data_IF_154452040685
#
_entry.id   IF_154452040685
#
_cell.length_a   1.000
_cell.length_b   1.000
_cell.length_c   1.000
_cell.angle_alpha   90.00
_cell.angle_beta   90.00
_cell.angle_gamma   90.00
#
_symmetry.space_group_name_H-M   'P 1'
#
loop_
_entity.id
_entity.type
_entity.pdbx_description
1 polymer ?
#
# COMPACT_ATOMS: atom_id res chain seq x y z
N UNK A 1 -16.96 -36.94 19.72
CA UNK A 1 -15.41 -36.66 20.16
C UNK A 1 -14.31 -35.81 19.88
N UNK A 2 -13.73 -35.74 18.77
CA UNK A 2 -12.95 -34.71 18.53
C UNK A 2 -13.69 -33.02 18.52
N UNK A 3 -14.53 -33.12 18.45
CA UNK A 3 -15.01 -31.39 18.54
C UNK A 3 -15.17 -31.18 20.19
N UNK A 4 -15.37 -32.14 21.16
CA UNK A 4 -15.57 -32.18 22.87
C UNK A 4 -14.12 -31.88 22.58
N UNK A 5 -12.86 -32.60 22.54
CA UNK A 5 -11.59 -32.48 22.51
C UNK A 5 -11.57 -30.87 22.76
N UNK A 6 -11.45 -30.54 21.12
CA UNK A 6 -10.99 -29.24 20.69
C UNK A 6 -11.84 -28.00 21.67
N UNK A 7 -13.45 -28.56 21.91
CA UNK A 7 -14.07 -27.46 23.39
C UNK A 7 -13.54 -27.75 24.47
N UNK A 8 -13.10 -28.85 25.03
CA UNK A 8 -12.38 -28.60 25.97
C UNK A 8 -11.25 -27.90 26.30
N UNK A 9 -10.39 -27.88 25.46
CA UNK A 9 -8.90 -26.82 24.94
C UNK A 9 -9.08 -25.13 25.41
N UNK A 10 -10.16 -25.13 25.08
CA UNK A 10 -10.80 -23.49 24.92
C UNK A 10 -11.67 -23.37 26.52
N UNK A 11 -12.50 -23.89 26.63
CA UNK A 11 -13.80 -23.57 27.87
C UNK A 11 -13.30 -24.55 29.42
N UNK A 12 -12.87 -24.14 29.99
CA UNK A 12 -12.79 -24.67 31.44
C UNK A 12 -14.08 -25.53 31.72
N UNK A 13 -15.12 -24.83 31.25
CA UNK A 13 -16.07 -25.42 32.05
C UNK A 13 -16.74 -26.94 31.51
N UNK A 14 -16.27 -26.71 29.73
CA UNK A 14 -16.69 -28.42 29.47
C UNK A 14 -15.22 -29.41 29.65
N UNK A 15 -14.26 -28.73 29.75
CA UNK A 15 -13.35 -29.81 30.24
C UNK A 15 -13.07 -30.13 31.90
N UNK A 16 -14.53 -29.66 32.79
CA UNK A 16 -14.53 -30.05 34.38
C UNK A 16 -15.54 -30.86 33.49
N UNK A 17 -16.59 -31.12 32.91
CA UNK A 17 -17.63 -31.81 32.44
C UNK A 17 -16.96 -33.16 32.16
N UNK A 18 -16.13 -32.94 31.14
CA UNK A 18 -15.68 -33.86 30.39
C UNK A 18 -15.16 -34.95 31.46
N UNK A 19 -13.99 -34.48 32.50
CA UNK A 19 -13.22 -34.89 33.41
C UNK A 19 -14.34 -35.71 34.85
N UNK A 20 -15.64 -35.14 34.34
CA UNK A 20 -16.68 -35.60 35.14
C UNK A 20 -17.61 -36.55 34.53
N UNK A 21 -17.83 -36.84 33.65
CA UNK A 21 -17.96 -37.91 32.62
C UNK A 21 -19.50 -37.01 32.37
N UNK A 22 -19.70 -36.26 32.65
CA UNK A 22 -20.98 -35.48 32.15
C UNK A 22 -21.54 -35.08 30.84
N UNK A 23 -22.70 -35.57 30.41
CA UNK A 23 -22.70 -35.19 29.08
C UNK A 23 -22.83 -33.18 29.06
N UNK A 24 -22.62 -33.26 27.29
CA UNK A 24 -22.35 -32.01 27.14
C UNK A 24 -23.56 -31.73 25.90
N UNK A 25 -24.26 -30.44 26.32
CA UNK A 25 -24.88 -30.06 25.28
C UNK A 25 -24.73 -29.40 24.35
N UNK A 26 -25.21 -29.73 22.43
CA UNK A 26 -25.00 -29.13 21.37
C UNK A 26 -24.73 -27.65 21.54
N UNK A 27 -25.81 -27.29 22.52
CA UNK A 27 -25.20 -25.87 22.74
C UNK A 27 -24.22 -25.08 23.08
N UNK A 28 -23.77 -25.72 24.17
CA UNK A 28 -22.61 -25.81 25.11
C UNK A 28 -21.16 -25.92 24.03
N UNK A 29 -21.40 -27.09 23.21
CA UNK A 29 -20.32 -27.31 21.80
C UNK A 29 -20.34 -25.89 20.99
N UNK A 30 -21.48 -25.55 20.65
CA UNK A 30 -21.81 -24.48 19.71
C UNK A 30 -21.16 -23.05 20.30
N UNK A 31 -21.06 -22.63 21.77
CA UNK A 31 -20.79 -21.61 22.75
C UNK A 31 -19.22 -22.08 22.89
N UNK A 32 -18.72 -22.84 23.07
CA UNK A 32 -16.99 -22.99 22.73
C UNK A 32 -16.79 -23.20 21.48
N UNK A 33 -17.29 -23.70 20.26
CA UNK A 33 -16.20 -23.49 19.07
C UNK A 33 -16.76 -21.68 18.48
N UNK A 34 -17.82 -21.04 19.39
CA UNK A 34 -17.78 -19.69 18.63
C UNK A 34 -16.48 -18.86 19.35
N UNK A 35 -15.93 -19.20 20.55
CA UNK A 35 -14.70 -18.79 20.85
C UNK A 35 -13.45 -19.41 20.48
N UNK A 36 -13.70 -20.24 20.01
CA UNK A 36 -12.59 -21.26 19.50
C UNK A 36 -12.72 -20.39 17.63
N UNK A 37 -13.46 -20.14 17.41
CA UNK A 37 -13.35 -18.88 15.88
C UNK A 37 -12.97 -17.89 16.31
N UNK A 38 -13.27 -17.56 17.36
CA UNK A 38 -12.97 -15.89 17.51
C UNK A 38 -11.53 -15.90 18.53
N UNK A 39 -10.74 -17.14 18.58
CA UNK A 39 -9.67 -17.18 18.52
C UNK A 39 -8.26 -16.66 17.44
N UNK A 40 -7.44 -16.46 17.56
CA UNK A 40 -6.10 -15.83 16.16
C UNK A 40 -5.44 -17.28 16.26
N UNK A 41 -5.47 -18.39 16.92
CA UNK A 41 -4.84 -19.38 17.20
C UNK A 41 -5.42 -20.63 16.48
N UNK A 42 -6.80 -20.94 16.13
CA UNK A 42 -7.37 -21.43 15.37
C UNK A 42 -8.04 -20.73 14.17
N UNK A 43 -8.38 -22.06 13.29
CA UNK A 43 -9.16 -21.80 11.98
C UNK A 43 -10.08 -22.74 11.48
N UNK A 44 -10.84 -22.36 11.42
CA UNK A 44 -12.22 -23.60 11.41
C UNK A 44 -12.40 -23.43 10.03
N UNK A 45 -12.14 -25.04 9.09
CA UNK A 45 -11.71 -25.34 8.10
C UNK A 45 -13.01 -26.30 7.82
N UNK A 46 -13.36 -25.82 6.62
CA UNK A 46 -14.27 -26.67 5.51
C UNK A 46 -14.31 -27.05 4.68
N UNK A 47 -14.95 -28.97 4.20
CA UNK A 47 -14.39 -29.46 3.32
C UNK A 47 -15.92 -29.22 2.11
N UNK A 48 -15.66 -28.67 0.79
CA UNK A 48 -16.80 -28.57 0.06
C UNK A 48 -16.41 -28.98 -1.59
N UNK A 49 -17.45 -28.64 -2.14
CA UNK A 49 -17.52 -28.61 -3.82
C UNK A 49 -18.78 -27.44 -3.90
N UNK A 50 -18.34 -26.46 -4.31
CA UNK A 50 -19.45 -25.37 -4.64
C UNK A 50 -19.87 -26.08 -5.91
N UNK A 51 -19.52 -26.18 -7.28
CA UNK A 51 -19.84 -26.74 -8.10
C UNK A 51 -20.73 -28.17 -8.09
N UNK A 52 -20.66 -29.04 -7.14
CA UNK A 52 -21.59 -29.88 -6.75
C UNK A 52 -22.60 -29.84 -5.78
N UNK A 53 -22.71 -28.23 -5.18
CA UNK A 53 -23.46 -28.13 -4.06
C UNK A 53 -23.40 -28.63 -2.91
N UNK A 54 -21.93 -29.80 -2.75
CA UNK A 54 -21.81 -30.50 -1.38
C UNK A 54 -21.31 -29.27 -0.66
N UNK A 55 -21.15 -29.19 0.71
CA UNK A 55 -21.21 -28.85 2.12
C UNK A 55 -21.59 -27.50 1.86
N UNK A 56 -22.11 -26.46 1.09
CA UNK A 56 -22.25 -25.44 1.07
C UNK A 56 -23.46 -24.57 2.22
N UNK A 57 -24.40 -25.84 1.95
CA UNK A 57 -25.05 -24.95 3.11
C UNK A 57 -24.64 -25.39 4.91
N UNK A 58 -23.54 -26.44 4.88
CA UNK A 58 -23.02 -26.53 6.19
C UNK A 58 -22.19 -25.31 6.55
N UNK A 59 -21.28 -24.98 5.40
CA UNK A 59 -20.51 -23.35 5.63
C UNK A 59 -21.53 -22.53 5.66
N UNK A 60 -22.78 -22.04 5.20
CA UNK A 60 -23.51 -21.15 5.24
C UNK A 60 -24.18 -20.68 6.93
N UNK A 61 -24.76 -22.16 7.25
CA UNK A 61 -24.53 -22.36 8.79
C UNK A 61 -23.85 -21.99 9.54
N UNK A 62 -22.75 -22.45 9.70
CA UNK A 62 -21.27 -21.81 10.12
C UNK A 62 -20.81 -20.66 10.24
N UNK A 63 -21.04 -20.11 9.29
CA UNK A 63 -20.81 -18.63 8.43
C UNK A 63 -21.79 -18.04 9.75
N UNK A 64 -23.11 -17.90 9.51
CA UNK A 64 -23.96 -17.37 10.55
C UNK A 64 -24.11 -17.64 12.02
N UNK A 65 -23.38 -18.83 12.55
CA UNK A 65 -22.99 -19.03 13.58
C UNK A 65 -21.88 -18.68 14.68
N UNK A 66 -20.58 -18.66 13.81
CA UNK A 66 -19.18 -18.70 13.99
C UNK A 66 -18.72 -17.65 13.74
N UNK A 67 -19.31 -16.61 12.87
CA UNK A 67 -18.81 -15.24 12.24
C UNK A 67 -18.79 -13.97 13.48
N UNK A 68 -18.05 -13.93 14.43
CA UNK A 68 -18.62 -12.54 15.14
C UNK A 68 -18.55 -11.57 14.87
N UNK A 69 -19.43 -11.03 15.73
CA UNK A 69 -20.18 -9.81 15.62
C UNK A 69 -19.07 -8.66 15.57
N UNK A 70 -18.69 -7.56 15.25
CA UNK A 70 -17.59 -7.27 15.39
C UNK A 70 -17.70 -6.01 16.49
N UNK A 71 -16.71 -6.32 17.65
CA UNK A 71 -16.96 -5.48 18.97
C UNK A 71 -16.60 -4.20 18.53
N UNK A 72 -17.55 -3.42 19.80
CA UNK A 72 -16.84 -2.22 19.85
C UNK A 72 -15.46 -1.89 20.18
N UNK A 73 -15.08 -0.77 19.94
CA UNK A 73 -13.57 -0.41 20.31
C UNK A 73 -13.60 0.70 21.28
N UNK A 74 -14.10 1.29 21.21
CA UNK A 74 -14.73 2.76 21.81
C UNK A 74 -15.95 3.46 21.52
N UNK A 75 -16.98 3.51 22.85
CA UNK A 75 -18.24 3.80 22.94
C UNK A 75 -18.27 5.04 22.80
N UNK A 76 -17.37 6.12 23.15
CA UNK A 76 -17.26 7.18 22.65
C UNK A 76 -17.20 7.83 20.95
N UNK A 77 -16.91 7.15 20.03
CA UNK A 77 -16.37 7.04 19.00
C UNK A 77 -17.64 6.87 18.26
N UNK A 78 -17.61 7.43 16.93
CA UNK A 78 -18.86 7.26 16.15
C UNK A 78 -18.39 5.94 15.54
N UNK A 79 -17.20 6.18 14.95
CA UNK A 79 -16.63 5.61 14.21
C UNK A 79 -15.56 5.73 13.03
N UNK A 80 -14.75 4.42 12.80
CA UNK A 80 -13.09 4.88 12.01
C UNK A 80 -13.80 4.66 10.24
N UNK A 81 -13.24 5.87 9.76
CA UNK A 81 -13.20 5.84 7.95
C UNK A 81 -12.62 5.00 7.17
N UNK A 82 -12.35 4.02 6.57
CA UNK A 82 -11.79 3.27 5.80
C UNK A 82 -11.61 3.00 4.69
N UNK A 83 -12.59 3.90 4.14
CA UNK A 83 -12.54 4.36 2.67
C UNK A 83 -13.29 5.42 2.35
N UNK A 84 -12.73 6.26 1.56
CA UNK A 84 -13.34 7.53 0.75
C UNK A 84 -14.06 7.05 -0.47
N UNK A 85 -15.12 7.66 -1.12
CA UNK A 85 -15.62 7.32 -2.39
C UNK A 85 -16.53 8.84 -3.06
N UNK A 86 -16.00 8.68 -4.54
CA UNK A 86 -16.28 9.59 -4.99
C UNK A 86 -17.91 9.49 -6.24
N UNK A 87 -18.88 10.10 -5.53
CA UNK A 87 -20.23 9.86 -6.25
C UNK A 87 -20.38 11.35 -7.22
N UNK A 88 -20.56 11.16 -8.59
CA UNK A 88 -20.61 12.27 -9.18
C UNK A 88 -21.57 12.84 -8.87
N UNK A 89 -23.09 12.95 -8.54
CA UNK A 89 -24.13 13.68 -8.07
C UNK A 89 -23.77 13.92 -7.11
N UNK A 90 -23.31 13.14 -6.13
CA UNK A 90 -23.32 13.05 -4.64
C UNK A 90 -21.87 13.79 -3.80
N UNK A 91 -21.30 14.14 -4.82
CA UNK A 91 -19.65 14.35 -4.23
C UNK A 91 -18.97 13.08 -3.42
N UNK A 92 -18.00 13.44 -2.62
CA UNK A 92 -17.39 12.80 -1.73
C UNK A 92 -18.29 12.62 -0.40
N UNK A 93 -17.85 11.28 -0.55
CA UNK A 93 -18.45 10.32 1.09
C UNK A 93 -17.45 9.62 1.66
N UNK A 94 -17.71 9.41 3.06
CA UNK A 94 -16.14 9.09 3.60
C UNK A 94 -17.41 7.59 4.29
N UNK A 95 -17.28 6.12 3.93
CA UNK A 95 -17.50 5.06 4.66
C UNK A 95 -16.70 5.05 5.66
N UNK A 96 -17.12 4.13 6.98
CA UNK A 96 -17.28 4.17 7.95
C UNK A 96 -17.46 3.03 8.73
N UNK A 97 -17.16 2.12 9.52
CA UNK A 97 -17.83 1.28 10.59
C UNK A 97 -18.29 1.64 11.71
N UNK A 98 -19.39 1.83 11.85
CA UNK A 98 -20.03 2.35 13.35
C UNK A 98 -20.03 1.37 14.60
N UNK A 99 -19.39 2.50 15.37
CA UNK A 99 -18.92 1.62 16.90
C UNK A 99 -20.00 1.43 17.91
N UNK A 100 -21.10 2.47 17.93
CA UNK A 100 -22.17 2.54 18.17
C UNK A 100 -23.38 2.93 17.80
N UNK A 101 -24.60 2.58 18.77
CA UNK A 101 -25.96 2.83 18.12
C UNK A 101 -25.85 4.32 18.66
N UNK A 102 -26.29 4.90 17.51
CA UNK A 102 -26.93 6.11 17.53
C UNK A 102 -27.78 6.60 16.82
N UNK A 103 -28.58 7.44 17.07
CA UNK A 103 -29.76 8.34 15.99
C UNK A 103 -29.21 9.32 15.25
N UNK A 104 -29.02 9.59 14.07
CA UNK A 104 -28.70 10.26 13.26
C UNK A 104 -28.79 11.87 13.75
N UNK A 105 -29.86 12.19 14.23
CA UNK A 105 -30.44 13.31 14.68
C UNK A 105 -30.09 14.15 16.10
N UNK A 106 -29.41 12.87 16.64
CA UNK A 106 -28.28 13.64 17.62
C UNK A 106 -26.91 13.42 17.13
N UNK A 107 -26.75 13.39 16.26
CA UNK A 107 -25.00 14.31 15.49
C UNK A 107 -25.16 15.46 15.37
N UNK A 108 -24.67 16.58 15.10
CA UNK A 108 -24.40 17.79 14.79
C UNK A 108 -24.87 17.92 13.28
N UNK A 109 -25.53 19.37 12.99
CA UNK A 109 -25.73 19.39 12.00
C UNK A 109 -25.40 19.29 10.56
N UNK A 110 -25.68 19.16 9.56
CA UNK A 110 -24.48 19.35 7.90
C UNK A 110 -24.27 17.58 8.18
N UNK A 111 -24.03 16.73 9.28
CA UNK A 111 -23.35 15.02 8.97
C UNK A 111 -24.76 14.57 8.22
N UNK A 112 -24.77 14.18 7.23
CA UNK A 112 -25.36 12.79 6.80
C UNK A 112 -25.25 11.81 6.45
N UNK A 113 -26.04 11.08 6.98
CA UNK A 113 -25.73 9.33 7.23
C UNK A 113 -26.48 8.29 5.89
N UNK A 114 -25.94 7.77 5.24
CA UNK A 114 -26.49 7.02 3.94
C UNK A 114 -26.09 5.29 4.65
N UNK A 115 -26.96 4.75 3.91
CA UNK A 115 -26.87 3.22 3.79
C UNK A 115 -26.25 2.83 2.31
N UNK A 116 -25.35 2.31 1.84
CA UNK A 116 -25.07 2.03 0.64
C UNK A 116 -25.42 0.38 -0.05
N UNK A 117 -26.51 0.72 -1.19
CA UNK A 117 -26.95 -0.15 -2.04
C UNK A 117 -26.42 -0.09 -3.28
N UNK A 118 -25.45 -0.96 -3.44
CA UNK A 118 -24.61 -0.59 -4.83
C UNK A 118 -23.69 0.65 -4.74
N UNK A 119 -24.55 1.27 -5.90
CA UNK A 119 -24.07 2.84 -6.57
C UNK A 119 -25.33 3.73 -5.92
N UNK A 120 -26.53 3.45 -5.33
CA UNK A 120 -27.43 4.24 -4.36
C UNK A 120 -26.73 4.49 -2.36
N UNK A 121 -27.23 5.76 -2.79
CA UNK A 121 -27.30 6.28 -1.27
C UNK A 121 -28.28 6.31 -0.61
N UNK A 122 -28.82 5.70 0.35
CA UNK A 122 -30.12 5.72 0.94
C UNK A 122 -29.95 6.20 2.09
N UNK A 123 -30.80 7.34 2.21
CA UNK A 123 -30.69 8.14 3.89
C UNK A 123 -30.89 7.10 4.98
N UNK A 124 -30.42 7.38 6.11
CA UNK A 124 -30.55 6.75 7.18
C UNK A 124 -30.81 7.55 8.61
N UNK A 125 -31.74 6.86 9.18
CA UNK A 125 -32.02 8.16 11.02
C UNK A 125 -31.17 7.23 12.22
N UNK A 126 -30.99 5.66 12.02
CA UNK A 126 -30.74 4.95 12.79
C UNK A 126 -29.07 4.23 12.34
N UNK A 127 -28.14 4.24 12.95
CA UNK A 127 -27.10 3.34 12.48
C UNK A 127 -26.80 2.41 13.74
N UNK A 128 -26.74 1.42 13.41
CA UNK A 128 -26.56 0.13 14.60
C UNK A 128 -24.92 -0.17 14.13
N UNK A 129 -24.60 -0.50 15.62
CA UNK A 129 -22.99 -0.87 15.64
C UNK A 129 -22.85 -2.40 14.93
N UNK A 130 -21.16 -2.27 14.51
CA UNK A 130 -20.92 -2.82 13.52
C UNK A 130 -21.17 -2.78 11.90
N UNK A 131 -22.53 -1.97 11.94
CA UNK A 131 -22.42 -1.92 10.43
C UNK A 131 -21.67 -1.10 9.82
N UNK A 132 -22.05 -0.68 8.21
CA UNK A 132 -21.32 -0.26 7.10
C UNK A 132 -22.45 1.29 6.98
N UNK A 133 -21.96 2.44 6.99
CA UNK A 133 -22.56 3.41 6.54
C UNK A 133 -21.63 4.62 5.86
N UNK A 134 -22.33 5.19 5.01
CA UNK A 134 -21.56 6.55 4.33
C UNK A 134 -21.94 7.79 4.72
N UNK A 135 -21.23 8.46 4.79
CA UNK A 135 -21.05 9.96 5.95
C UNK A 135 -20.85 10.81 4.66
N UNK A 136 -21.51 11.83 4.67
CA UNK A 136 -21.30 13.14 3.95
C UNK A 136 -21.06 13.71 5.27
N UNK A 137 -20.44 14.61 4.93
CA UNK A 137 -19.35 15.73 6.14
C UNK A 137 -19.06 16.48 6.15
N UNK A 138 -19.13 18.21 6.81
CA UNK A 138 -18.49 19.26 6.58
C UNK A 138 -17.36 19.27 6.83
N UNK A 139 -16.57 18.29 7.34
CA UNK A 139 -15.25 18.37 7.59
C UNK A 139 -14.43 17.27 6.17
N UNK A 140 -13.61 17.89 6.18
CA UNK A 140 -12.50 17.55 5.18
C UNK A 140 -12.02 15.80 5.91
N UNK A 141 -12.49 14.76 5.57
CA UNK A 141 -12.17 13.39 6.07
C UNK A 141 -11.10 12.48 5.38
N UNK A 142 -10.05 12.01 6.10
CA UNK A 142 -9.14 11.08 5.30
C UNK A 142 -9.10 9.34 6.13
N UNK A 143 -8.28 8.73 5.17
CA UNK A 143 -8.37 7.40 5.55
C UNK A 143 -7.73 7.05 7.12
N UNK A 144 -8.05 6.84 7.44
CA UNK A 144 -7.83 6.49 9.15
C UNK A 144 -8.38 6.99 9.89
N UNK A 145 -9.60 8.42 9.61
CA UNK A 145 -9.91 9.00 10.64
C UNK A 145 -10.99 8.81 11.00
N UNK A 146 -11.13 8.93 12.95
CA UNK A 146 -11.86 8.26 13.46
C UNK A 146 -12.87 10.16 14.10
N UNK A 147 -14.12 9.30 13.82
CA UNK A 147 -14.85 10.98 14.32
C UNK A 147 -15.62 10.66 15.98
N UNK A 148 -15.53 11.46 17.11
CA UNK A 148 -16.59 10.94 18.30
C UNK A 148 -17.71 11.32 17.78
N UNK A 149 -18.64 11.31 18.72
CA UNK A 149 -19.71 11.33 18.63
C UNK A 149 -20.22 12.56 18.46
N UNK A 150 -19.35 13.96 19.08
CA UNK A 150 -19.69 15.43 19.20
C UNK A 150 -19.22 15.64 17.76
N UNK A 151 -18.87 15.21 16.84
CA UNK A 151 -18.36 15.25 15.30
C UNK A 151 -16.90 15.87 15.04
N UNK A 152 -16.29 15.67 15.91
CA UNK A 152 -15.14 16.31 15.84
C UNK A 152 -14.36 15.07 15.43
N UNK A 153 -13.40 15.76 14.22
CA UNK A 153 -12.13 14.51 14.22
C UNK A 153 -10.93 14.14 15.15
N UNK A 154 -10.76 13.05 15.36
CA UNK A 154 -9.75 12.54 16.05
C UNK A 154 -8.80 12.06 14.94
N UNK A 155 -7.77 12.20 14.96
CA UNK A 155 -6.67 11.49 14.27
C UNK A 155 -6.36 10.10 14.89
N UNK A 156 -6.11 9.18 13.87
CA UNK A 156 -6.20 7.71 13.95
C UNK A 156 -4.40 7.73 13.46
N UNK A 157 -3.89 6.79 14.28
CA UNK A 157 -2.05 6.68 13.70
C UNK A 157 -2.28 5.30 12.93
N UNK A 158 -3.46 5.12 12.38
CA UNK A 158 -2.56 4.23 10.83
C UNK A 158 -2.57 4.90 10.20
N UNK A 159 -1.05 4.64 9.79
CA UNK A 159 -0.01 4.98 8.39
C UNK A 159 -0.70 3.51 6.91
N UNK A 160 -1.85 4.26 6.21
CA UNK A 160 -1.86 3.41 5.14
C UNK A 160 -0.71 3.58 4.18
N UNK A 161 0.28 4.70 4.21
CA UNK A 161 1.05 4.87 3.07
C UNK A 161 2.25 3.70 2.65
N UNK A 162 2.30 3.11 4.01
CA UNK A 162 3.09 2.12 4.16
C UNK A 162 3.23 0.93 3.11
N UNK A 163 2.25 0.54 3.09
CA UNK A 163 1.53 -1.02 2.00
C UNK A 163 2.02 -1.00 0.92
N UNK A 164 1.74 0.21 0.44
CA UNK A 164 1.89 -0.09 -1.24
C UNK A 164 3.20 0.74 -1.76
N UNK A 165 4.14 -0.33 -2.20
CA UNK A 165 5.41 0.47 -3.02
C UNK A 165 5.14 0.50 -4.43
N UNK A 166 5.18 1.28 -5.27
CA UNK A 166 5.18 1.82 -6.32
C UNK A 166 5.99 1.36 -7.34
N UNK A 167 5.87 0.20 -8.31
CA UNK A 167 6.76 -0.21 -9.02
C UNK A 167 6.56 0.21 -10.67
N UNK A 168 6.08 0.96 -10.95
CA UNK A 168 5.49 1.77 -12.28
C UNK A 168 5.34 2.84 -12.17
N UNK A 169 6.06 4.04 -12.99
CA UNK A 169 5.93 5.02 -12.95
C UNK A 169 5.54 5.89 -14.65
N UNK A 170 4.18 6.46 -14.83
CA UNK A 170 3.82 6.98 -16.22
C UNK A 170 3.63 8.57 -16.34
N UNK A 171 4.28 8.79 -17.36
CA UNK A 171 3.71 10.44 -17.65
C UNK A 171 2.49 10.84 -17.95
N UNK A 172 1.53 11.92 -17.15
CA UNK A 172 0.29 12.19 -17.79
C UNK A 172 0.44 13.66 -17.84
N UNK A 173 0.03 13.64 -19.22
CA UNK A 173 -0.62 15.28 -20.07
C UNK A 173 -1.57 15.30 -20.05
N UNK A 174 -2.13 16.66 -19.82
CA UNK A 174 -3.18 17.13 -20.39
C UNK A 174 -3.34 17.37 -21.89
N UNK A 175 -4.41 17.66 -22.42
CA UNK A 175 -4.66 17.27 -24.39
C UNK A 175 -5.08 19.18 -24.29
N UNK A 176 -5.97 19.47 -23.19
CA UNK A 176 -6.04 21.01 -23.06
C UNK A 176 -5.59 21.65 -22.06
N UNK A 177 -5.13 22.76 -22.09
CA UNK A 177 -5.14 24.23 -21.21
C UNK A 177 -5.66 24.22 -20.27
N UNK A 178 -7.11 24.43 -20.76
CA UNK A 178 -8.58 24.55 -20.22
C UNK A 178 -9.01 23.30 -18.97
N UNK A 179 -8.20 22.41 -19.72
CA UNK A 179 -8.75 21.24 -18.71
C UNK A 179 -7.66 20.70 -17.47
N UNK A 180 -6.92 21.49 -17.30
CA UNK A 180 -5.40 21.37 -16.46
C UNK A 180 -5.88 21.78 -14.96
N UNK A 181 -6.77 22.57 -14.25
CA UNK A 181 -7.31 22.65 -13.09
C UNK A 181 -8.66 21.58 -12.90
N UNK A 182 -9.05 21.61 -13.89
CA UNK A 182 -10.12 20.66 -13.60
C UNK A 182 -9.39 18.71 -13.42
N UNK A 183 -8.35 18.35 -14.30
CA UNK A 183 -7.57 17.65 -14.14
C UNK A 183 -6.80 17.37 -12.43
N UNK A 184 -6.64 18.78 -12.56
CA UNK A 184 -5.70 18.73 -10.92
C UNK A 184 -6.33 18.63 -10.05
N UNK A 185 -7.46 19.02 -10.00
CA UNK A 185 -8.52 18.48 -8.91
C UNK A 185 -9.01 17.46 -8.98
N UNK A 186 -9.16 16.56 -10.12
CA UNK A 186 -9.47 15.27 -10.27
C UNK A 186 -8.63 14.00 -9.64
N UNK A 187 -7.24 14.42 -10.04
CA UNK A 187 -6.22 13.79 -9.54
C UNK A 187 -6.07 13.81 -7.94
N UNK A 188 -6.11 15.24 -7.58
CA UNK A 188 -6.24 15.36 -5.77
C UNK A 188 -7.51 14.06 -5.02
N UNK A 189 -8.34 14.62 -5.99
CA UNK A 189 -9.37 13.27 -5.45
C UNK A 189 -9.30 12.19 -5.65
N UNK A 190 -8.35 11.50 -6.59
CA UNK A 190 -8.22 9.89 -6.84
C UNK A 190 -7.64 9.46 -5.86
N UNK A 191 -6.52 10.66 -5.47
CA UNK A 191 -4.91 10.03 -4.81
C UNK A 191 -5.72 10.22 -3.71
N UNK A 192 -6.18 11.47 -2.87
CA UNK A 192 -7.03 11.12 -1.54
C UNK A 192 -7.93 9.90 -1.62
N UNK A 193 -8.85 9.65 -2.67
CA UNK A 193 -9.92 8.43 -2.34
C UNK A 193 -9.37 7.10 -2.65
N UNK A 194 -8.04 6.76 -2.95
CA UNK A 194 -7.36 5.80 -3.16
C UNK A 194 -5.74 5.61 -2.76
N UNK A 195 -5.39 6.06 -1.53
CA UNK A 195 -3.92 5.95 -1.20
C UNK A 195 -3.02 5.20 -2.01
N UNK A 196 -3.24 3.98 -2.83
CA UNK A 196 -2.17 3.18 -3.80
C UNK A 196 -1.48 4.47 -4.47
N UNK A 197 -2.33 5.15 -5.13
CA UNK A 197 -1.59 6.52 -6.14
C UNK A 197 -1.19 7.18 -5.35
N UNK A 198 0.18 6.94 -6.51
CA UNK A 198 1.19 7.98 -5.69
C UNK A 198 1.49 9.28 -7.35
N UNK A 199 1.17 10.41 -7.46
CA UNK A 199 1.01 11.15 -7.89
C UNK A 199 2.05 12.71 -7.59
N UNK A 200 2.81 13.05 -8.73
CA UNK A 200 3.64 14.11 -8.44
C UNK A 200 3.45 14.69 -9.67
N UNK A 201 3.97 16.52 -9.00
CA UNK A 201 3.35 17.17 -10.38
C UNK A 201 5.09 17.85 -10.86
N UNK A 202 5.51 17.78 -12.09
CA UNK A 202 6.60 18.41 -12.54
C UNK A 202 6.11 20.01 -13.37
N UNK A 203 6.58 20.74 -12.51
CA UNK A 203 6.74 22.37 -12.50
C UNK A 203 7.30 22.69 -13.85
N UNK A 204 8.77 21.69 -14.19
CA UNK A 204 9.13 22.23 -15.01
C UNK A 204 8.94 21.85 -16.64
N UNK A 205 8.10 20.59 -16.80
CA UNK A 205 7.78 20.25 -17.67
C UNK A 205 5.86 20.30 -18.06
N UNK A 206 5.31 20.79 -16.82
CA UNK A 206 3.52 21.03 -16.75
C UNK A 206 2.92 19.67 -16.78
N UNK A 207 3.85 18.40 -16.32
CA UNK A 207 2.83 17.32 -16.77
C UNK A 207 3.01 16.38 -15.13
N UNK A 208 2.20 15.52 -14.85
CA UNK A 208 2.32 14.61 -13.95
C UNK A 208 2.91 13.44 -14.35
N UNK A 209 3.35 12.84 -13.00
CA UNK A 209 4.19 11.29 -12.82
C UNK A 209 3.20 10.91 -11.61
N UNK A 210 2.93 9.44 -12.40
CA UNK A 210 1.76 8.85 -11.56
C UNK A 210 2.82 7.15 -11.55
N UNK A 211 2.66 7.18 -10.33
CA UNK A 211 3.23 5.84 -9.57
C UNK A 211 2.23 4.57 -9.44
N UNK A 212 2.00 4.01 -10.32
CA UNK A 212 1.14 2.59 -9.86
C UNK A 212 1.77 1.35 -9.18
N UNK A 213 1.76 0.20 -9.00
CA UNK A 213 1.91 -1.31 -8.21
C UNK A 213 1.95 -1.59 -9.68
N UNK A 214 1.23 -1.55 -11.12
CA UNK A 214 1.05 -2.08 -11.74
C UNK A 214 0.23 -2.02 -12.92
N UNK A 215 0.39 -2.42 -14.08
CA UNK A 215 -0.46 -1.99 -15.39
C UNK A 215 -2.28 -1.78 -15.57
N UNK A 216 -2.46 -2.92 -14.50
CA UNK A 216 -4.31 -2.70 -14.29
C UNK A 216 -4.59 -1.39 -13.41
N UNK A 217 -3.97 -1.05 -12.74
CA UNK A 217 -3.87 -0.13 -11.38
C UNK A 217 -4.06 1.33 -12.42
N UNK A 218 -2.91 1.52 -13.06
CA UNK A 218 -2.64 2.76 -14.38
C UNK A 218 -3.85 2.50 -14.67
N UNK A 219 -4.55 1.82 -15.82
CA UNK A 219 -5.49 1.47 -16.79
C UNK A 219 -7.03 2.09 -15.73
N UNK A 220 -7.42 1.54 -15.00
CA UNK A 220 -8.19 2.02 -13.74
C UNK A 220 -8.19 3.41 -13.38
N UNK A 221 -6.81 3.85 -13.09
CA UNK A 221 -6.84 4.98 -12.84
C UNK A 221 -7.06 6.47 -14.25
N UNK A 222 -6.82 5.99 -15.15
CA UNK A 222 -6.71 6.28 -16.12
C UNK A 222 -8.79 5.94 -16.95
N UNK A 223 -8.86 5.11 -16.83
CA UNK A 223 -9.93 4.94 -16.94
C UNK A 223 -11.32 6.02 -15.61
N UNK A 224 -10.93 6.15 -15.02
CA UNK A 224 -11.61 6.87 -13.98
C UNK A 224 -11.62 8.61 -13.78
N UNK A 225 -10.81 8.61 -14.26
CA UNK A 225 -9.90 10.25 -14.74
C UNK A 225 -11.23 10.75 -16.20
N UNK A 226 -11.20 9.54 -16.83
CA UNK A 226 -11.96 9.85 -17.98
C UNK A 226 -13.39 9.84 -17.81
N UNK A 227 -14.33 8.97 -16.83
CA UNK A 227 -15.32 8.50 -16.77
C UNK A 227 -16.10 9.16 -15.60
N UNK A 228 -15.79 9.49 -15.03
CA UNK A 228 -15.93 9.97 -13.38
C UNK A 228 -15.98 11.61 -13.76
N UNK A 229 -14.59 12.00 -14.10
CA UNK A 229 -14.37 13.51 -14.02
C UNK A 229 -14.28 13.93 -15.25
N UNK A 230 -14.28 13.17 -16.04
CA UNK A 230 -14.31 13.87 -18.02
C UNK A 230 -13.07 14.45 -17.97
N UNK A 231 -11.73 14.33 -17.56
CA UNK A 231 -10.58 14.78 -18.32
C UNK A 231 -10.22 14.02 -19.21
N UNK A 232 -9.95 15.00 -21.09
CA UNK A 232 -8.96 14.49 -21.46
C UNK A 232 -7.28 14.51 -21.06
N UNK A 233 -7.38 13.25 -20.99
CA UNK A 233 -5.35 13.46 -21.00
C UNK A 233 -4.76 12.13 -21.30
N UNK A 234 -3.56 12.60 -22.13
CA UNK A 234 -3.10 11.13 -22.48
C UNK A 234 -1.69 10.87 -21.41
N UNK A 235 -1.83 9.42 -21.31
CA UNK A 235 -0.69 8.58 -20.79
C UNK A 235 0.43 8.55 -21.87
N UNK A 236 1.65 8.22 -21.23
CA UNK A 236 2.75 7.91 -22.16
C UNK A 236 2.90 6.52 -21.40
N UNK A 237 3.87 5.83 -22.28
CA UNK A 237 4.40 3.78 -21.82
C UNK A 237 4.79 4.08 -20.28
N UNK A 238 4.01 3.06 -19.82
CA UNK A 238 4.85 2.99 -18.24
C UNK A 238 5.86 2.47 -18.44
N UNK A 239 6.55 2.79 -17.65
CA UNK A 239 8.18 2.65 -17.09
C UNK A 239 8.15 2.06 -15.80
N UNK A 240 9.40 1.18 -15.74
CA UNK A 240 9.41 0.64 -14.31
C UNK A 240 10.37 1.60 -13.63
N UNK A 241 10.16 1.40 -12.01
CA UNK A 241 10.31 2.54 -11.09
C UNK A 241 11.83 1.98 -11.04
N UNK A 242 12.82 2.29 -11.31
CA UNK A 242 14.08 1.80 -10.73
C UNK A 242 14.72 2.02 -9.39
N UNK A 243 15.52 1.43 -8.74
CA UNK A 243 15.97 2.26 -7.59
C UNK A 243 18.04 2.00 -7.69
N UNK A 244 18.41 2.87 -6.80
CA UNK A 244 19.57 3.14 -7.09
C UNK A 244 20.09 2.30 -5.59
N UNK A 245 21.40 1.56 -5.75
CA UNK A 245 22.08 0.97 -4.31
C UNK A 245 23.28 1.48 -3.91
N UNK A 246 23.56 2.08 -2.93
CA UNK A 246 25.44 2.28 -2.73
C UNK A 246 26.07 0.77 -2.39
N UNK A 247 26.76 0.82 -3.40
CA UNK A 247 27.94 -0.23 -3.74
C UNK A 247 29.14 -0.05 -2.81
N UNK A 248 29.24 1.06 -2.99
CA UNK A 248 30.92 1.56 -2.09
C UNK A 248 30.91 2.63 -1.15
N UNK A 249 30.89 2.26 0.11
CA UNK A 249 30.59 3.19 1.02
C UNK A 249 31.99 4.58 0.44
N UNK A 250 31.41 5.84 1.09
CA UNK A 250 32.31 6.79 0.83
C UNK A 250 32.41 7.35 2.94
N UNK A 251 33.88 7.23 2.71
CA UNK A 251 34.38 7.36 4.17
C UNK A 251 34.65 8.84 4.33
N UNK A 252 34.86 10.00 4.81
CA UNK A 252 34.90 11.16 5.18
C UNK A 252 35.38 11.93 4.23
N UNK A 253 34.56 12.61 3.43
CA UNK A 253 35.00 13.10 2.08
C UNK A 253 34.90 14.76 2.89
N UNK A 254 35.99 15.49 2.66
CA UNK A 254 36.16 16.70 2.91
C UNK A 254 35.49 17.76 1.77
N UNK A 255 34.72 18.10 1.84
CA UNK A 255 33.82 19.46 0.81
C UNK A 255 33.91 20.78 1.95
N UNK A 256 34.36 21.63 1.17
CA UNK A 256 34.45 23.27 1.03
C UNK A 256 34.22 24.14 0.13
N UNK A 257 32.44 25.19 0.41
CA UNK A 257 32.41 25.87 -0.03
C UNK A 257 32.23 27.16 0.15
N UNK A 258 32.62 28.50 -0.80
CA UNK A 258 32.53 29.58 -0.03
C UNK A 258 31.95 30.09 -1.32
N UNK A 259 30.95 30.69 -0.66
CA UNK A 259 29.64 32.19 -1.05
C UNK A 259 30.16 33.33 -0.85
N UNK A 260 31.04 33.90 -1.82
CA UNK A 260 30.70 35.17 -0.92
C UNK A 260 31.60 35.52 0.38
N UNK A 261 31.51 36.20 1.69
CA UNK A 261 32.51 36.31 3.17
C UNK A 261 31.97 35.14 3.38
N UNK A 262 31.06 34.19 3.10
CA UNK A 262 30.55 32.89 3.77
C UNK A 262 31.50 31.80 3.77
N UNK A 263 31.88 31.02 4.26
CA UNK A 263 32.33 29.49 4.16
C UNK A 263 32.47 28.80 4.78
N UNK A 264 31.86 27.23 4.72
CA UNK A 264 31.61 26.36 5.26
C UNK A 264 32.58 24.55 4.91
N UNK A 265 32.81 24.37 5.61
CA UNK A 265 33.54 23.27 5.56
C UNK A 265 33.02 21.61 6.36
N UNK A 266 32.67 20.72 5.63
CA UNK A 266 31.78 19.68 5.99
C UNK A 266 32.33 18.48 5.60
N UNK A 267 32.61 17.75 6.55
CA UNK A 267 32.95 16.04 6.32
C UNK A 267 31.57 15.48 5.80
N UNK A 268 31.91 14.64 4.93
CA UNK A 268 30.54 13.76 4.63
C UNK A 268 30.92 12.41 4.54
N UNK A 269 30.04 11.63 5.04
CA UNK A 269 30.46 9.95 5.04
C UNK A 269 28.91 9.56 4.66
N UNK A 270 29.00 8.39 3.61
CA UNK A 270 27.94 7.67 3.32
C UNK A 270 28.04 6.31 3.39
N UNK A 271 27.03 5.50 3.89
CA UNK A 271 27.31 3.98 3.91
C UNK A 271 26.05 3.21 3.90
N UNK A 272 26.11 1.83 3.15
CA UNK A 272 24.73 1.18 3.07
C UNK A 272 23.90 0.95 4.48
N UNK A 273 22.94 0.70 4.58
CA UNK A 273 22.12 0.39 5.81
C UNK A 273 21.60 -1.14 5.41
N UNK A 274 21.35 -2.09 6.42
CA UNK A 274 21.53 -3.53 6.05
C UNK A 274 19.42 -3.41 6.17
N UNK A 275 19.15 -4.50 5.76
CA UNK A 275 17.70 -4.79 5.91
C UNK A 275 16.54 -3.30 5.31
N UNK A 276 16.82 -2.75 5.25
CA UNK A 276 16.09 -1.19 5.05
C UNK A 276 16.42 -0.66 3.21
N UNK A 277 15.12 -0.30 2.98
CA UNK A 277 15.40 0.74 1.97
C UNK A 277 15.38 1.94 2.45
N UNK A 278 14.87 2.63 3.44
CA UNK A 278 14.24 4.28 3.89
C UNK A 278 16.00 4.49 3.93
N UNK A 279 16.21 5.73 3.92
CA UNK A 279 17.31 6.67 4.09
C UNK A 279 17.44 6.97 4.90
N UNK A 280 18.54 7.61 6.10
CA UNK A 280 18.88 8.12 7.18
C UNK A 280 19.51 9.22 6.67
N UNK A 281 18.94 10.37 7.70
CA UNK A 281 20.49 11.73 7.57
C UNK A 281 20.80 12.20 8.81
N UNK A 282 21.87 12.25 8.93
CA UNK A 282 22.64 12.49 10.92
C UNK A 282 23.16 13.82 10.20
N UNK A 283 23.45 14.77 11.32
CA UNK A 283 23.96 15.83 11.26
C UNK A 283 24.55 16.07 12.91
N UNK A 284 25.80 16.33 12.49
CA UNK A 284 27.04 16.90 13.71
C UNK A 284 27.34 17.83 13.68
N UNK A 285 27.44 19.08 15.09
CA UNK A 285 28.18 20.23 14.53
C UNK A 285 27.01 21.42 14.45
N UNK A 286 25.63 20.73 14.52
CA UNK A 286 24.63 22.04 14.49
C UNK A 286 23.45 22.07 15.29
N UNK A 287 22.80 23.24 14.84
CA UNK A 287 21.40 23.25 15.70
C UNK A 287 20.29 22.16 15.02
N UNK A 288 19.48 21.73 16.02
CA UNK A 288 17.82 21.15 15.18
C UNK A 288 17.37 21.66 13.98
N UNK A 289 17.21 23.04 14.28
CA UNK A 289 16.63 24.12 12.80
C UNK A 289 17.71 23.66 11.56
N UNK A 290 18.54 23.94 11.49
CA UNK A 290 19.64 23.73 10.68
C UNK A 290 20.07 21.72 10.14
N UNK A 291 19.94 20.97 10.84
CA UNK A 291 19.97 19.95 10.73
C UNK A 291 18.98 19.15 10.17
N UNK A 292 16.92 19.38 10.38
CA UNK A 292 16.56 19.32 9.95
C UNK A 292 16.45 19.63 8.24
N UNK A 293 16.49 21.15 7.55
CA UNK A 293 16.71 21.48 6.88
C UNK A 293 17.64 21.08 5.83
N UNK A 294 19.13 20.69 6.14
CA UNK A 294 20.09 19.98 5.56
C UNK A 294 19.11 18.38 5.21
N UNK A 295 18.61 17.84 6.51
CA UNK A 295 17.61 16.29 6.08
C UNK A 295 16.79 16.46 5.06
N UNK A 296 16.43 17.71 5.07
CA UNK A 296 15.13 17.75 3.72
C UNK A 296 16.11 17.81 2.61
N UNK A 297 16.85 18.89 2.25
CA UNK A 297 17.52 19.04 1.32
C UNK A 297 18.31 17.64 0.50
N UNK A 298 18.85 16.76 1.59
CA UNK A 298 19.71 15.84 1.42
C UNK A 298 18.55 14.58 0.60
N UNK A 299 17.35 14.54 1.64
CA UNK A 299 16.21 13.36 1.05
C UNK A 299 15.68 13.92 -0.20
N UNK A 300 15.44 14.99 -0.90
CA UNK A 300 15.02 15.54 -1.64
C UNK A 300 16.47 14.74 -3.25
N UNK A 301 18.05 15.20 -2.82
CA UNK A 301 18.93 14.81 -3.57
C UNK A 301 18.64 13.23 -3.79
N UNK A 302 18.92 12.67 -2.70
CA UNK A 302 18.55 10.55 -2.85
C UNK A 302 17.19 10.16 -3.74
N UNK A 303 16.21 11.36 -3.70
CA UNK A 303 14.75 10.84 -4.31
C UNK A 303 15.47 11.04 -5.99
N UNK A 304 16.38 12.03 -6.00
CA UNK A 304 16.37 11.95 -7.63
C UNK A 304 17.92 11.23 -8.34
N UNK A 305 18.28 10.71 -7.42
CA UNK A 305 19.64 9.06 -7.88
C UNK A 305 21.04 9.90 -7.80
N UNK A 306 21.85 9.21 -8.07
CA UNK A 306 23.33 9.61 -8.33
C UNK A 306 23.61 9.20 -10.17
N UNK A 307 22.65 8.55 -10.42
CA UNK A 307 22.61 8.05 -11.73
C UNK A 307 21.13 8.52 -13.23
N UNK A 308 20.28 9.08 -11.94
CA UNK A 308 18.77 9.65 -12.55
C UNK A 308 18.16 8.27 -13.50
N UNK A 309 18.71 7.48 -12.53
CA UNK A 309 17.17 5.94 -12.76
C UNK A 309 16.48 5.82 -11.94
N UNK A 310 16.55 6.31 -10.61
CA UNK A 310 15.74 6.21 -9.80
C UNK A 310 15.96 6.38 -8.76
N UNK A 311 15.89 6.39 -7.14
CA UNK A 311 16.17 7.07 -6.26
C UNK A 311 17.34 5.79 -5.24
N UNK A 312 18.18 6.81 -4.97
CA UNK A 312 18.96 6.09 -3.87
C UNK A 312 18.13 5.83 -2.71
N UNK A 313 18.60 4.24 -2.11
CA UNK A 313 17.92 4.09 -0.84
C UNK A 313 18.90 3.22 -0.10
N UNK A 314 18.52 2.81 1.18
CA UNK A 314 19.03 2.23 2.32
C UNK A 314 20.40 2.75 2.62
N UNK A 315 20.34 4.11 2.78
CA UNK A 315 21.21 4.59 2.71
C UNK A 315 21.16 5.83 4.07
N UNK A 316 23.05 5.33 4.99
CA UNK A 316 22.95 6.54 6.23
C UNK A 316 24.14 7.50 5.63
N UNK A 317 23.23 8.42 5.71
CA UNK A 317 24.36 9.88 5.59
C UNK A 317 24.65 10.75 6.64
N UNK A 318 25.63 11.04 6.70
CA UNK A 318 26.40 11.88 7.65
C UNK A 318 27.42 13.01 7.36
N UNK A 319 26.61 13.94 8.34
CA UNK A 319 27.31 15.36 7.73
C UNK A 319 28.20 15.96 9.28
N UNK A 320 29.42 15.80 9.42
CA UNK A 320 29.98 16.68 10.36
C UNK A 320 30.71 18.12 9.71
N UNK A 321 30.25 19.06 10.48
CA UNK A 321 30.88 20.67 10.29
C UNK A 321 31.77 20.41 11.45
N UNK A 322 32.92 21.54 10.91
CA UNK A 322 34.37 21.60 11.30
C UNK A 322 34.22 23.06 12.19
N UNK A 323 33.57 24.08 11.91
CA UNK A 323 33.06 25.21 12.39
C UNK A 323 31.13 25.24 12.98
N UNK A 324 31.57 25.93 13.51
CA UNK A 324 30.03 25.83 14.01
C UNK A 324 29.13 26.71 12.97
N UNK A 325 28.68 26.52 12.17
CA UNK A 325 27.30 27.30 11.51
C UNK A 325 26.49 28.19 11.46
N UNK A 326 26.54 28.36 12.88
CA UNK A 326 25.25 29.45 13.37
C UNK A 326 25.16 30.29 12.36
N UNK A 327 25.87 31.20 12.20
CA UNK A 327 26.04 32.50 12.10
C UNK A 327 26.58 32.74 10.15
N UNK A 328 26.34 31.25 9.48
CA UNK A 328 26.05 31.21 8.41
C UNK A 328 24.86 30.94 7.50
N UNK A 329 24.33 31.57 6.33
CA UNK A 329 23.27 31.57 5.60
C UNK A 329 22.75 30.00 5.68
N UNK A 330 21.60 29.42 5.55
CA UNK A 330 21.39 28.72 5.85
C UNK A 330 21.20 27.58 4.07
N UNK A 331 21.02 28.72 3.22
CA UNK A 331 21.83 28.46 1.66
C UNK A 331 22.89 28.07 1.54
N UNK A 332 23.93 28.40 2.00
CA UNK A 332 25.11 27.69 2.01
C UNK A 332 25.63 26.82 2.58
N UNK A 333 25.07 26.54 3.57
CA UNK A 333 25.28 25.08 4.78
C UNK A 333 24.49 24.09 3.88
N UNK A 334 23.32 24.57 3.00
CA UNK A 334 22.50 23.72 1.80
C UNK A 334 23.30 22.99 1.05
N UNK A 335 23.90 24.13 0.29
CA UNK A 335 24.62 24.01 -1.07
C UNK A 335 25.98 23.09 -0.27
N UNK A 336 26.89 23.56 0.56
CA UNK A 336 27.97 23.14 0.68
C UNK A 336 27.86 21.11 0.98
N UNK A 337 26.33 20.17 1.95
CA UNK A 337 25.53 19.50 1.94
C UNK A 337 25.40 19.05 0.53
N UNK A 338 24.97 19.39 -0.45
CA UNK A 338 24.37 19.36 -1.77
C UNK A 338 25.49 18.88 -2.84
N UNK A 339 26.94 19.60 -2.39
CA UNK A 339 27.84 19.75 -3.44
C UNK A 339 28.59 18.56 -3.10
N UNK A 340 29.36 18.07 -1.04
CA UNK A 340 29.68 17.13 -0.69
C UNK A 340 28.88 15.89 -1.12
N UNK A 341 28.04 15.76 -1.49
CA UNK A 341 27.13 14.60 -1.69
C UNK A 341 27.43 13.89 -3.46
N UNK A 342 27.11 14.60 -4.15
CA UNK A 342 27.54 15.28 -5.94
C UNK A 342 28.78 14.96 -6.00
N UNK A 343 30.24 15.23 -5.39
CA UNK A 343 31.39 14.91 -5.82
C UNK A 343 31.67 13.82 -5.04
N UNK A 344 31.07 13.38 -4.04
CA UNK A 344 31.59 12.46 -3.64
C UNK A 344 31.12 10.91 -3.83
N UNK A 345 29.75 11.04 -4.23
CA UNK A 345 28.98 9.60 -4.68
C UNK A 345 29.18 9.86 -5.99
N UNK A 346 30.05 9.29 -6.73
CA UNK A 346 30.25 9.13 -8.19
C UNK A 346 29.31 7.68 -8.72
N UNK A 347 29.29 7.36 -10.27
CA UNK A 347 28.47 6.68 -10.47
C UNK A 347 28.66 5.10 -10.44
N UNK A 348 30.28 5.09 -10.49
CA UNK A 348 31.23 4.03 -9.78
C UNK A 348 30.05 3.40 -8.52
N UNK A 349 30.36 4.28 -7.83
CA UNK A 349 29.39 3.74 -5.94
C UNK A 349 28.25 3.21 -6.64
N UNK A 350 27.64 3.28 -7.38
CA UNK A 350 26.28 3.13 -7.16
C UNK A 350 25.98 1.85 -8.55
N UNK A 351 24.76 1.15 -7.89
CA UNK A 351 24.32 0.14 -8.69
C UNK A 351 22.76 0.31 -9.07
N UNK A 352 22.19 0.40 -10.22
CA UNK A 352 20.50 0.14 -10.71
C UNK A 352 20.24 -1.14 -10.13
N UNK A 353 18.87 -1.67 -8.90
CA UNK A 353 17.98 -2.15 -9.21
C UNK A 353 16.97 -2.23 -9.97
N UNK A 354 16.23 -3.25 -10.31
CA UNK A 354 15.13 -3.58 -10.81
C UNK A 354 14.41 -4.64 -10.20
N UNK A 355 12.62 -4.11 -9.87
CA UNK A 355 11.75 -4.65 -9.50
C UNK A 355 11.90 -6.47 -9.89
N UNK A 356 11.75 -7.42 -9.07
CA UNK A 356 11.89 -8.93 -9.72
C UNK A 356 10.41 -9.61 -8.70
N UNK A 357 9.67 -9.64 -10.10
CA UNK A 357 8.36 -10.41 -9.65
C UNK A 357 8.22 -12.03 -9.16
N UNK A 358 8.05 -12.70 -8.68
CA UNK A 358 7.37 -14.49 -8.34
C UNK A 358 6.42 -14.36 -9.30
N UNK A 359 6.18 -15.16 -9.82
CA UNK A 359 4.96 -15.43 -10.36
C UNK A 359 4.70 -17.03 -10.04
N UNK A 360 3.73 -17.31 -9.70
CA UNK A 360 2.73 -18.47 -9.83
C UNK A 360 1.79 -18.86 -10.79
N UNK A 361 2.53 -19.66 -11.18
CA UNK A 361 1.55 -20.11 -12.61
C UNK A 361 0.94 -21.45 -12.46
N UNK A 362 -0.06 -22.01 -13.03
CA UNK A 362 -0.94 -23.18 -13.38
C UNK A 362 -1.43 -23.72 -14.71
N UNK A 363 -1.39 -24.80 -15.09
CA UNK A 363 -2.08 -24.74 -16.23
C UNK A 363 -1.78 -26.44 -16.57
N UNK A 364 -2.86 -26.86 -17.59
CA UNK A 364 -2.97 -27.77 -18.17
C UNK A 364 -1.24 -28.59 -19.36
N UNK A 365 -1.06 -29.71 -18.80
CA UNK A 365 0.45 -29.97 -19.16
C UNK A 365 0.07 -29.91 -20.67
N UNK A 366 -0.39 -29.52 -21.56
CA UNK A 366 -0.13 -29.40 -22.81
C UNK A 366 0.36 -27.89 -23.08
N UNK A 367 0.30 -26.83 -22.04
CA UNK A 367 0.57 -25.55 -22.38
C UNK A 367 1.46 -25.49 -21.86
N UNK A 368 2.44 -26.43 -20.15
CA UNK A 368 3.73 -26.15 -19.59
C UNK A 368 4.70 -25.76 -20.55
N UNK A 369 4.97 -26.59 -21.72
CA UNK A 369 6.50 -26.33 -22.20
C UNK A 369 6.31 -24.66 -23.10
N UNK A 370 4.86 -24.39 -23.62
CA UNK A 370 4.67 -22.60 -24.12
C UNK A 370 5.31 -21.94 -23.40
N UNK A 371 4.38 -22.12 -21.98
CA UNK A 371 4.11 -21.13 -20.77
C UNK A 371 5.65 -21.02 -20.19
N UNK A 372 6.51 -21.85 -19.85
CA UNK A 372 7.69 -21.83 -19.71
C UNK A 372 8.85 -21.03 -20.37
N UNK A 373 8.44 -21.90 -21.74
CA UNK A 373 9.15 -21.14 -22.90
C UNK A 373 8.88 -19.77 -22.91
N UNK A 374 8.15 -19.26 -22.70
CA UNK A 374 7.58 -17.50 -22.63
C UNK A 374 8.63 -16.82 -21.48
N UNK A 375 8.70 -17.76 -20.27
CA UNK A 375 8.52 -17.29 -19.28
C UNK A 375 10.67 -16.91 -19.22
N UNK A 376 11.12 -17.96 -20.09
CA UNK A 376 12.51 -17.76 -20.61
C UNK A 376 13.16 -16.78 -21.70
N UNK A 377 12.40 -16.91 -22.47
CA UNK A 377 12.33 -16.18 -23.46
C UNK A 377 12.03 -14.42 -22.80
N UNK A 378 11.75 -14.11 -21.95
CA UNK A 378 11.07 -12.42 -20.66
C UNK A 378 12.22 -12.70 -19.85
N UNK A 379 13.63 -13.62 -19.96
CA UNK A 379 15.07 -13.62 -19.21
C UNK A 379 14.35 -14.38 -17.30
N UNK A 380 13.64 -14.60 -17.25
CA UNK A 380 12.72 -15.48 -16.19
C UNK A 380 13.21 -16.62 -15.81
N UNK A 381 13.83 -16.62 -14.66
CA UNK A 381 14.48 -18.02 -14.01
C UNK A 381 13.38 -18.79 -13.29
N UNK A 382 13.46 -19.88 -13.85
CA UNK A 382 11.63 -20.93 -13.30
C UNK A 382 12.52 -21.52 -11.82
N UNK A 383 12.41 -21.42 -10.82
CA UNK A 383 12.22 -21.78 -9.24
C UNK A 383 12.20 -23.26 -9.53
N UNK A 384 10.82 -23.48 -9.74
CA UNK A 384 10.08 -24.59 -9.56
C UNK A 384 9.27 -25.81 -10.25
N UNK A 385 9.15 -26.36 -10.46
CA UNK A 385 7.99 -26.99 -11.33
C UNK A 385 7.54 -28.41 -11.22
N UNK A 386 6.05 -28.68 -11.13
CA UNK A 386 5.01 -29.32 -10.31
C UNK A 386 4.03 -30.14 -11.15
N UNK A 387 3.45 -30.99 -10.95
CA UNK A 387 2.85 -31.39 -12.15
C UNK A 387 2.24 -32.80 -11.72
N UNK A 388 0.80 -33.38 -11.82
CA UNK A 388 0.08 -34.54 -11.56
C UNK A 388 0.17 -35.42 -12.39
N UNK A 389 0.33 -34.72 -14.11
CA UNK A 389 0.24 -35.70 -15.09
C UNK A 389 -0.46 -34.80 -16.16
N UNK A 390 -1.83 -34.41 -15.71
CA UNK A 390 -2.88 -33.02 -16.15
C UNK A 390 -2.59 -31.69 -15.69
N UNK A 391 -2.06 -31.42 -14.17
CA UNK A 391 -1.97 -29.86 -14.51
C UNK A 391 -0.85 -29.92 -13.48
N UNK A 392 0.23 -29.05 -14.46
CA UNK A 392 1.30 -28.56 -14.47
C UNK A 392 1.21 -26.98 -13.82
N UNK A 393 2.60 -26.57 -12.32
CA UNK A 393 2.52 -25.56 -11.72
C UNK A 393 3.75 -25.48 -11.71
N UNK A 394 4.27 -23.88 -11.81
CA UNK A 394 5.41 -23.93 -11.78
C UNK A 394 5.35 -22.05 -11.18
N UNK A 395 7.13 -21.66 -10.30
CA UNK A 395 7.08 -20.76 -9.49
C UNK A 395 8.43 -20.31 -10.29
N UNK A 396 8.50 -18.97 -10.92
CA UNK A 396 9.36 -18.16 -11.58
C UNK A 396 9.87 -17.04 -11.20
N UNK A 397 10.94 -16.64 -11.35
CA UNK A 397 11.24 -14.99 -10.79
C UNK A 397 11.56 -14.25 -12.28
N UNK A 398 11.06 -13.46 -11.92
CA UNK A 398 10.74 -12.66 -13.83
C UNK A 398 11.26 -10.92 -13.58
N UNK A 399 11.88 -9.94 -14.09
CA UNK A 399 12.45 -8.69 -14.37
C UNK A 399 10.52 -7.76 -14.67
N UNK A 400 9.94 -7.31 -14.09
CA UNK A 400 8.72 -6.67 -14.19
C UNK A 400 8.78 -5.91 -15.74
N UNK A 401 10.12 -5.10 -15.98
CA UNK A 401 9.93 -5.07 -17.57
C UNK A 401 9.72 -5.39 -18.23
N UNK A 402 9.52 -6.90 -18.15
CA UNK A 402 9.76 -8.12 -19.19
C UNK A 402 8.29 -8.29 -19.24
N UNK A 403 7.65 -7.98 -17.88
CA UNK A 403 6.11 -8.88 -18.51
C UNK A 403 5.11 -7.86 -18.50
N UNK A 404 5.60 -6.29 -19.27
CA UNK A 404 4.16 -5.89 -19.80
C UNK A 404 3.43 -6.83 -20.68
N UNK A 405 2.63 -6.79 -20.75
CA UNK A 405 1.58 -7.83 -21.55
C UNK A 405 1.43 -8.89 -21.06
N UNK A 406 1.94 -9.80 -20.33
CA UNK A 406 2.15 -11.25 -20.06
C UNK A 406 0.89 -11.60 -19.47
N UNK A 407 -0.93 -10.82 -19.22
CA UNK A 407 -1.22 -11.63 -18.78
C UNK A 407 -2.22 -11.41 -20.45
N UNK A 408 -2.00 -11.35 -21.64
CA UNK A 408 -2.42 -11.11 -22.69
C UNK A 408 -1.81 -12.51 -23.04
N UNK A 409 -0.45 -12.58 -23.19
CA UNK A 409 0.71 -13.35 -23.63
C UNK A 409 0.35 -14.88 -22.68
N UNK A 410 -0.58 -15.12 -21.77
CA UNK A 410 -0.90 -15.91 -21.15
C UNK A 410 -2.23 -16.61 -21.82
N UNK A 411 -3.09 -15.67 -21.45
CA UNK A 411 -4.43 -16.25 -22.06
C UNK A 411 -4.37 -16.65 -23.57
N UNK A 412 -3.78 -15.89 -24.44
CA UNK A 412 -3.35 -16.45 -25.71
C UNK A 412 -2.78 -17.75 -25.84
N UNK A 413 -1.94 -17.46 -25.07
CA UNK A 413 -1.10 -19.40 -25.33
C UNK A 413 -1.86 -20.34 -24.56
N UNK A 414 -2.38 -20.16 -23.14
CA UNK A 414 -2.87 -21.24 -22.77
C UNK A 414 -4.73 -21.17 -23.22
N UNK A 415 -5.29 -20.63 -24.14
CA UNK A 415 -6.19 -20.20 -24.19
C UNK A 415 -7.28 -20.05 -23.00
N UNK A 416 -6.81 -19.35 -22.40
CA UNK A 416 -7.41 -19.63 -21.29
C UNK A 416 -7.99 -19.94 -20.06
N UNK A 417 -7.13 -20.69 -20.16
CA UNK A 417 -7.09 -22.19 -19.01
C UNK A 417 -5.77 -22.20 -18.18
N UNK A 418 -4.89 -21.32 -18.15
CA UNK A 418 -4.26 -21.25 -17.25
C UNK A 418 -4.40 -20.04 -16.27
N UNK A 419 -3.92 -20.12 -15.04
CA UNK A 419 -4.26 -19.13 -14.15
C UNK A 419 -2.87 -18.78 -13.56
N UNK A 420 -2.60 -17.39 -13.13
CA UNK A 420 -1.36 -17.02 -12.74
C UNK A 420 -1.90 -16.02 -11.52
N UNK A 421 -0.69 -15.91 -10.63
CA UNK A 421 -0.75 -14.81 -10.04
C UNK A 421 1.00 -14.32 -10.17
N UNK A 422 0.77 -12.90 -9.95
CA UNK A 422 2.56 -11.94 -9.56
C UNK A 422 2.43 -11.88 -8.21
N UNK A 423 3.88 -11.19 -7.76
CA UNK A 423 3.49 -11.03 -6.59
C UNK A 423 5.34 -9.89 -6.15
N UNK A 424 5.21 -8.69 -6.28
CA UNK A 424 6.62 -7.98 -6.28
C UNK A 424 7.38 -9.37 -5.07
N UNK A 425 8.84 -9.57 -4.95
CA UNK A 425 9.69 -10.05 -4.43
C UNK A 425 10.42 -9.33 -3.57
N UNK A 426 11.20 -8.46 -4.70
CA UNK A 426 12.67 -7.76 -4.63
C UNK A 426 13.40 -6.85 -5.36
N UNK A 427 14.14 -5.85 -4.95
CA UNK A 427 14.73 -4.87 -6.20
C UNK A 427 16.24 -5.92 -5.98
N UNK A 428 16.54 -6.37 -8.04
CA UNK A 428 18.22 -6.85 -7.66
C UNK A 428 18.41 -6.00 -8.84
#
# INVERSE_FOLDING_TARGET
AEAVDFASSVDDSILEKVLNEQTISSVELVHALEKLASSEDYVLCYAGSAKKNFSVRSLMTSLSLFAASPKALNKSELGFVFRLRYFHQSGEVALFRAHTDILAEQFPAGFEFFRMRGNLLLPVTELRQGDIYALRSPLVLELGDVLSLSGEKLRCALDFSGHYQPLLQTHLECLSKDDFSKTQKAIATLVRTDPSFKVEFQEELGNWIIHTVGEVQLEVFLSRLQREFHCNVSAGEPEVSFLEELVEPVKKFENKCQLGPFSATVLFSIKKLQETLKNEVKCYGMNETLSSVVADAMLHCVENGVLGKGKLCGCLLEFEFKETPEDIPVSVVQKVCVDAFKLAVLSKNVRVLEPIMEIFAECPASYAGALTGDIHFRQGKILSIAGDGNIHSFYAEVPLRKLFGYATAVRSISKGTAIYSMRFLEYR
#
